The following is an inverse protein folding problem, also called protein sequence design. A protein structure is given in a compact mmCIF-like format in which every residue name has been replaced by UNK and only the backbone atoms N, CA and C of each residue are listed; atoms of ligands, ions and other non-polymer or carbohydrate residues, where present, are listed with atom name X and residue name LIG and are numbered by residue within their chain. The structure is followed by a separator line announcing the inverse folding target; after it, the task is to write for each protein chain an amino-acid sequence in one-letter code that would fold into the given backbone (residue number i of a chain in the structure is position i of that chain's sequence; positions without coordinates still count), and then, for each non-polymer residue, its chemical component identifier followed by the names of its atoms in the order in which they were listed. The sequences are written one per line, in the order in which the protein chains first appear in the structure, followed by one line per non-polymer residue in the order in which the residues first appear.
data_IF_520516395841
#
_entry.id   IF_520516395841
#
_cell.length_a   1.000
_cell.length_b   1.000
_cell.length_c   1.000
_cell.angle_alpha   90.00
_cell.angle_beta   90.00
_cell.angle_gamma   90.00
#
_symmetry.space_group_name_H-M   'P 1'
#
loop_
_entity.id
_entity.type
_entity.pdbx_description
1 polymer ?
#
# COMPACT_ATOMS: atom_id res chain seq x y z
N UNK A 1 -13.42 9.79 -15.13
CA UNK A 1 -12.50 8.45 -14.98
C UNK A 1 -11.81 7.92 -16.15
N UNK A 2 -11.17 7.37 -16.31
CA UNK A 2 -10.37 6.98 -17.66
C UNK A 2 -9.61 5.36 -17.03
N UNK A 3 -9.91 4.45 -17.51
CA UNK A 3 -8.95 3.48 -17.73
C UNK A 3 -7.45 3.84 -17.73
N UNK A 4 -6.60 2.81 -16.83
CA UNK A 4 -5.07 3.11 -16.96
C UNK A 4 -4.64 2.71 -18.16
N UNK A 5 -3.06 3.32 -18.41
CA UNK A 5 -3.00 2.95 -19.99
C UNK A 5 -1.94 2.09 -19.55
N UNK A 6 -1.32 1.10 -20.61
CA UNK A 6 -0.40 0.06 -20.11
C UNK A 6 0.85 0.51 -19.81
N UNK A 7 1.34 1.73 -19.95
CA UNK A 7 2.32 2.00 -19.17
C UNK A 7 2.33 1.95 -18.15
N UNK A 8 1.23 3.19 -17.48
CA UNK A 8 0.80 3.18 -16.18
C UNK A 8 0.34 1.74 -15.22
N UNK A 9 -0.49 1.08 -15.94
CA UNK A 9 -0.59 -0.12 -15.44
C UNK A 9 0.86 -0.99 -15.09
N UNK A 10 1.52 -1.21 -15.91
CA UNK A 10 2.93 -1.60 -15.77
C UNK A 10 4.09 -1.26 -14.44
N UNK A 11 3.57 0.16 -14.47
CA UNK A 11 4.68 0.69 -13.29
C UNK A 11 3.53 0.76 -11.91
N UNK A 12 2.22 0.74 -11.73
CA UNK A 12 1.76 0.33 -10.38
C UNK A 12 1.95 -0.88 -10.13
N UNK A 13 1.44 -1.74 -10.70
CA UNK A 13 2.12 -3.18 -10.56
C UNK A 13 2.81 -3.51 -10.27
N UNK A 14 4.02 -2.91 -10.91
CA UNK A 14 5.72 -3.58 -11.05
C UNK A 14 5.50 -2.38 -8.83
N UNK A 15 5.24 -1.78 -8.77
CA UNK A 15 5.37 -1.47 -7.15
C UNK A 15 4.33 -2.14 -6.31
N UNK A 16 3.03 -2.63 -6.61
CA UNK A 16 2.82 -3.47 -5.70
C UNK A 16 3.26 -4.65 -5.56
N UNK A 17 3.99 -5.17 -6.94
CA UNK A 17 4.34 -6.54 -7.25
C UNK A 17 5.52 -6.84 -5.87
N UNK A 18 6.30 -5.43 -5.82
CA UNK A 18 7.67 -4.98 -4.73
C UNK A 18 6.65 -5.17 -3.07
N UNK A 19 5.33 -5.65 -2.63
CA UNK A 19 5.29 -5.74 -1.22
C UNK A 19 4.39 -6.90 -1.17
N UNK A 20 3.30 -7.90 -2.79
CA UNK A 20 2.48 -8.66 -2.72
C UNK A 20 2.77 -9.73 -3.40
N UNK A 21 4.39 -9.46 -4.02
CA UNK A 21 5.08 -10.49 -4.52
C UNK A 21 3.59 -11.42 -5.66
N UNK A 22 3.43 -12.76 -5.92
CA UNK A 22 2.75 -13.47 -6.62
C UNK A 22 1.18 -13.41 -6.39
N UNK A 23 1.11 -12.95 -4.91
CA UNK A 23 -0.47 -12.72 -4.46
C UNK A 23 -1.13 -11.25 -5.66
N UNK A 24 -0.35 -11.24 -6.23
CA UNK A 24 -1.23 -9.79 -7.02
C UNK A 24 -2.23 -10.40 -8.19
N UNK A 25 -2.71 -11.33 -8.40
CA UNK A 25 -3.75 -11.86 -9.13
C UNK A 25 -4.98 -11.97 -8.01
N UNK A 26 -4.61 -12.58 -6.91
CA UNK A 26 -5.21 -12.87 -5.77
C UNK A 26 -6.26 -10.89 -5.82
N UNK A 27 -5.52 -10.33 -5.61
CA UNK A 27 -6.09 -8.71 -5.45
C UNK A 27 -7.03 -8.54 -6.35
N UNK A 28 -6.48 -8.50 -7.80
CA UNK A 28 -7.10 -8.28 -8.95
C UNK A 28 -7.99 -9.12 -10.08
N UNK A 29 -7.97 -10.11 -9.20
CA UNK A 29 -9.12 -11.32 -9.95
C UNK A 29 -10.05 -12.34 -8.87
N UNK A 30 -9.47 -12.61 -7.65
CA UNK A 30 -10.36 -13.77 -6.85
C UNK A 30 -10.90 -12.50 -5.26
N UNK A 31 -11.06 -11.82 -5.63
CA UNK A 31 -11.94 -10.66 -4.30
C UNK A 31 -13.20 -10.37 -5.40
N UNK A 32 -14.32 -11.33 -4.70
CA UNK A 32 -15.68 -10.65 -5.59
C UNK A 32 -15.96 -10.12 -4.73
N UNK A 33 -16.48 -8.54 -5.35
CA UNK A 33 -17.28 -7.42 -5.12
C UNK A 33 -18.49 -7.64 -5.20
N UNK A 34 -19.13 -7.46 -3.60
CA UNK A 34 -20.98 -7.80 -3.43
C UNK A 34 -21.47 -6.61 -3.22
N UNK A 35 -20.33 -5.44 -3.83
CA UNK A 35 -21.24 -3.90 -3.22
C UNK A 35 -22.25 -4.09 -4.91
N UNK A 36 -22.75 -4.54 -5.11
CA UNK A 36 -23.60 -4.55 -6.18
C UNK A 36 -25.25 -4.88 -5.96
N UNK A 37 -26.02 -4.76 -6.79
CA UNK A 37 -27.38 -5.79 -7.08
C UNK A 37 -27.56 -6.44 -8.13
N UNK A 38 -26.38 -6.82 -9.04
CA UNK A 38 -25.78 -8.02 -9.70
C UNK A 38 -26.01 -9.19 -8.81
N UNK A 39 -26.53 -10.35 -9.19
CA UNK A 39 -26.49 -12.03 -8.41
C UNK A 39 -25.35 -11.83 -8.54
N UNK A 40 -24.36 -11.55 -9.59
CA UNK A 40 -22.85 -12.14 -10.22
C UNK A 40 -22.18 -11.20 -9.39
N UNK A 41 -21.03 -11.77 -8.26
CA UNK A 41 -20.21 -11.11 -7.85
C UNK A 41 -19.34 -10.25 -8.77
N UNK A 42 -19.14 -9.17 -9.08
CA UNK A 42 -18.16 -8.19 -10.21
C UNK A 42 -17.07 -7.96 -9.61
N UNK A 43 -16.09 -7.85 -10.57
CA UNK A 43 -14.49 -7.79 -11.05
C UNK A 43 -14.24 -6.17 -10.15
N UNK A 44 -13.29 -6.14 -9.73
CA UNK A 44 -12.22 -4.79 -8.97
C UNK A 44 -11.47 -4.35 -10.42
N UNK A 45 -11.83 -2.90 -10.43
CA UNK A 45 -10.74 -2.59 -11.66
C UNK A 45 -10.28 -1.32 -11.29
N UNK A 46 -9.04 -1.18 -11.39
CA UNK A 46 -8.22 0.30 -11.41
C UNK A 46 -8.68 1.25 -12.61
N UNK A 47 -8.72 2.41 -11.41
CA UNK A 47 -9.44 3.70 -12.74
C UNK A 47 -8.42 4.81 -12.38
N UNK A 48 -8.35 6.00 -13.22
CA UNK A 48 -7.66 7.17 -12.79
C UNK A 48 -8.40 7.96 -12.90
N UNK A 49 -7.90 9.03 -12.00
CA UNK A 49 -8.74 10.41 -11.67
C UNK A 49 -7.75 11.34 -11.24
N UNK A 50 -8.05 12.35 -11.66
CA UNK A 50 -6.92 13.72 -10.90
C UNK A 50 -5.45 13.20 -10.43
N UNK A 51 -5.03 12.27 -11.51
CA UNK A 51 -3.76 11.78 -11.09
C UNK A 51 -4.19 10.60 -9.78
N UNK A 52 -4.81 10.79 -9.49
CA UNK A 52 -4.93 9.28 -8.38
C UNK A 52 -5.28 7.92 -8.67
N UNK A 53 -4.76 7.12 -8.57
CA UNK A 53 -5.20 5.27 -8.60
C UNK A 53 -6.11 5.24 -7.84
N UNK A 54 -7.49 4.76 -8.04
CA UNK A 54 -8.47 4.10 -7.30
C UNK A 54 -8.86 2.54 -7.61
N UNK A 55 -8.93 1.89 -6.59
CA UNK A 55 -9.33 0.64 -7.14
C UNK A 55 -11.40 0.20 -6.28
N UNK A 56 -11.63 -0.04 -7.63
CA UNK A 56 -12.99 -0.17 -7.17
C UNK A 56 -13.78 -1.40 -8.45
N UNK A 57 -14.85 -1.89 -7.68
CA UNK A 57 -16.04 -2.52 -7.96
C UNK A 57 -16.63 -1.55 -9.41
N UNK A 58 -16.57 -2.74 -10.66
CA UNK A 58 -16.95 -2.61 -12.02
C UNK A 58 -18.45 -1.77 -11.79
N UNK A 59 -18.78 -2.52 -10.87
CA UNK A 59 -20.39 -2.22 -10.74
C UNK A 59 -20.43 -0.56 -10.12
N UNK A 60 -19.92 -0.30 -9.35
CA UNK A 60 -19.68 1.40 -9.05
C UNK A 60 -19.06 1.81 -10.18
N UNK A 61 -18.33 1.68 -11.16
CA UNK A 61 -17.59 2.66 -12.15
C UNK A 61 -18.85 2.26 -12.84
N UNK A 62 -19.58 1.74 -12.98
CA UNK A 62 -20.66 2.02 -14.15
C UNK A 62 -21.73 2.85 -13.86
N UNK A 63 -22.11 3.19 -12.22
CA UNK A 63 -22.91 3.97 -11.69
C UNK A 63 -22.23 5.30 -11.64
N UNK A 64 -21.31 5.39 -11.03
CA UNK A 64 -20.14 6.87 -11.60
C UNK A 64 -20.25 7.35 -12.72
N UNK A 65 -20.05 6.36 -14.38
CA UNK A 65 -20.51 7.32 -15.63
C UNK A 65 -21.43 8.55 -15.29
N UNK A 66 -22.50 8.42 -14.73
CA UNK A 66 -23.43 9.23 -14.68
C UNK A 66 -23.50 10.74 -13.63
N UNK A 67 -22.03 10.93 -13.04
CA UNK A 67 -21.76 12.07 -12.37
C UNK A 67 -20.59 12.34 -13.75
N UNK A 68 -20.55 14.02 -13.33
CA UNK A 68 -19.55 14.57 -14.11
C UNK A 68 -18.09 14.86 -13.47
N UNK A 69 -16.89 14.73 -14.20
CA UNK A 69 -15.63 14.69 -13.34
C UNK A 69 -15.25 15.51 -12.49
N UNK A 70 -15.82 16.48 -12.86
CA UNK A 70 -15.90 17.82 -11.65
C UNK A 70 -16.38 17.41 -10.69
N UNK A 71 -17.20 17.01 -10.22
CA UNK A 71 -17.73 16.85 -9.37
C UNK A 71 -17.60 15.45 -8.16
N UNK A 72 -16.61 14.37 -9.12
CA UNK A 72 -16.25 13.63 -8.71
C UNK A 72 -15.15 13.67 -7.57
N UNK A 73 -15.10 13.16 -6.21
CA UNK A 73 -13.94 13.55 -5.65
C UNK A 73 -13.01 12.37 -5.54
N UNK A 74 -13.42 11.44 -4.76
CA UNK A 74 -13.16 10.37 -4.91
C UNK A 74 -14.11 9.08 -5.02
N UNK A 75 -13.59 7.66 -4.97
CA UNK A 75 -14.24 6.51 -5.43
C UNK A 75 -13.84 5.31 -5.31
N UNK A 76 -14.10 4.73 -4.14
CA UNK A 76 -13.65 3.11 -4.03
C UNK A 76 -12.21 3.61 -2.80
N UNK A 77 -10.97 2.65 -2.52
CA UNK A 77 -10.23 2.69 -2.23
C UNK A 77 -9.01 3.60 -2.94
N UNK A 78 -8.26 4.85 -2.47
CA UNK A 78 -7.23 5.29 -3.32
C UNK A 78 -6.01 4.56 -3.27
N UNK A 79 -5.67 4.05 -3.72
CA UNK A 79 -4.20 3.08 -3.50
C UNK A 79 -2.85 3.85 -3.72
N UNK A 80 -3.45 5.05 -4.56
CA UNK A 80 -1.81 5.97 -4.78
C UNK A 80 -1.71 6.94 -5.62
N UNK A 81 -1.10 8.05 -6.09
CA UNK A 81 -1.20 8.99 -6.72
C UNK A 81 0.08 9.02 -7.49
N UNK A 82 0.03 9.27 -8.90
CA UNK A 82 1.47 9.56 -10.10
C UNK A 82 2.00 10.91 -9.44
N UNK A 83 2.91 11.07 -9.46
CA UNK A 83 3.90 12.23 -9.11
C UNK A 83 3.71 13.14 -10.63
N UNK A 84 4.32 14.34 -10.73
CA UNK A 84 4.50 15.40 -11.94
C UNK A 84 5.65 14.89 -12.70
N UNK A 85 6.57 13.36 -12.53
CA UNK A 85 7.86 12.95 -12.72
C UNK A 85 7.29 11.58 -12.97
N UNK A 86 6.19 10.96 -13.69
CA UNK A 86 5.52 9.89 -13.85
C UNK A 86 5.38 8.74 -12.65
N UNK A 87 6.23 9.16 -11.81
CA UNK A 87 6.41 7.94 -10.80
C UNK A 87 5.09 7.74 -10.15
N UNK A 88 4.76 6.57 -9.30
CA UNK A 88 3.72 5.69 -8.92
C UNK A 88 3.85 6.04 -7.35
N UNK A 89 3.33 6.72 -6.30
CA UNK A 89 3.71 7.30 -5.02
C UNK A 89 2.05 6.29 -4.26
N UNK A 90 2.80 4.94 -3.71
CA UNK A 90 1.80 4.46 -2.78
C UNK A 90 1.16 5.08 -1.47
N UNK A 91 0.00 5.25 -1.76
CA UNK A 91 -0.77 6.38 -0.06
C UNK A 91 -1.12 5.00 0.51
N UNK A 92 -1.02 5.73 2.09
CA UNK A 92 -1.40 4.50 2.96
C UNK A 92 -3.09 3.99 2.63
N UNK A 93 -3.77 4.68 2.18
CA UNK A 93 -5.41 4.21 1.90
C UNK A 93 -5.14 2.92 1.37
N UNK A 94 -4.33 2.32 0.47
CA UNK A 94 -3.51 0.87 0.39
C UNK A 94 -3.68 0.08 1.02
N UNK A 95 -3.37 0.16 2.37
CA UNK A 95 -2.76 -0.91 3.42
C UNK A 95 -3.68 -2.01 3.55
N UNK A 96 -5.02 -1.64 3.80
CA UNK A 96 -5.57 -2.64 4.11
C UNK A 96 -5.65 -3.72 3.25
N UNK A 97 -5.77 -3.51 1.41
CA UNK A 97 -5.24 -3.93 0.92
C UNK A 97 -4.78 -5.33 1.00
N UNK A 98 -2.95 -4.72 0.98
CA UNK A 98 -1.76 -4.82 0.43
C UNK A 98 -1.26 -5.82 1.81
N UNK A 99 -1.97 -4.92 3.37
CA UNK A 99 -1.69 -6.17 4.37
C UNK A 99 -2.15 -7.46 4.82
N UNK A 100 -3.31 -7.98 4.06
CA UNK A 100 -3.91 -8.88 4.00
C UNK A 100 -2.74 -10.13 2.94
N UNK A 101 -2.25 -9.27 1.85
CA UNK A 101 -1.34 -10.28 1.44
C UNK A 101 0.09 -10.06 1.09
N UNK A 102 0.50 -9.04 1.84
CA UNK A 102 2.11 -9.22 2.19
C UNK A 102 2.63 -10.41 2.17
N UNK A 103 3.86 -10.06 0.99
CA UNK A 103 4.68 -11.27 1.45
C UNK A 103 5.79 -11.23 2.18
N UNK A 104 6.68 -9.86 3.14
CA UNK A 104 7.43 -9.40 3.67
C UNK A 104 6.83 -8.55 4.92
N UNK A 105 6.60 -8.76 6.10
CA UNK A 105 6.27 -8.16 7.09
C UNK A 105 7.57 -7.88 8.13
N UNK A 106 6.80 -6.78 9.11
CA UNK A 106 7.94 -6.32 9.76
C UNK A 106 7.16 -6.45 11.26
N UNK A 107 7.84 -6.77 12.32
CA UNK A 107 6.83 -6.06 13.55
C UNK A 107 7.54 -5.11 14.34
N UNK A 108 6.70 -4.20 15.02
CA UNK A 108 7.89 -3.32 15.74
C UNK A 108 7.00 -3.41 17.07
N UNK A 109 8.39 -3.31 18.02
CA UNK A 109 7.79 -3.06 19.19
C UNK A 109 7.35 -1.79 20.28
N UNK A 110 6.16 -1.89 20.84
CA UNK A 110 5.69 -0.61 21.42
C UNK A 110 6.39 0.63 21.27
N UNK A 111 7.62 0.36 22.02
CA UNK A 111 9.14 1.53 22.08
C UNK A 111 8.67 1.76 20.94
N UNK A 112 8.70 1.32 19.58
CA UNK A 112 9.36 2.38 18.47
C UNK A 112 8.26 2.23 16.86
N UNK A 113 6.87 2.03 17.98
CA UNK A 113 5.72 2.38 17.35
C UNK A 113 5.09 3.48 16.87
N UNK A 114 5.40 4.65 18.36
CA UNK A 114 5.33 5.73 17.89
C UNK A 114 6.23 6.50 17.02
N UNK A 115 7.81 6.38 17.15
CA UNK A 115 8.60 6.95 16.13
C UNK A 115 8.35 6.39 14.76
N UNK A 116 7.47 5.70 14.24
CA UNK A 116 7.36 4.88 12.72
C UNK A 116 5.87 6.24 12.65
N UNK A 117 4.96 6.14 13.40
CA UNK A 117 3.83 7.03 13.24
C UNK A 117 3.92 8.54 12.95
N UNK A 118 5.03 9.00 13.74
CA UNK A 118 5.79 10.30 13.32
C UNK A 118 6.82 10.07 11.82
N UNK A 119 6.39 9.11 11.14
CA UNK A 119 7.54 9.05 9.95
C UNK A 119 8.50 9.13 9.83
N UNK A 120 9.43 7.95 11.31
CA UNK A 120 10.80 7.55 11.28
C UNK A 120 11.13 6.59 10.78
N UNK A 121 12.14 5.98 10.21
CA UNK A 121 12.33 4.98 9.75
C UNK A 121 12.91 4.13 10.81
N UNK A 122 12.20 3.15 10.70
CA UNK A 122 12.94 1.94 11.75
C UNK A 122 14.15 0.90 12.24
N UNK A 123 14.73 1.36 13.30
CA UNK A 123 16.03 1.37 13.43
C UNK A 123 15.87 -0.64 14.28
N UNK A 124 16.66 -0.72 14.54
CA UNK A 124 17.11 -2.54 14.48
C UNK A 124 16.61 -2.65 15.76
N UNK A 125 17.06 -1.90 16.74
CA UNK A 125 16.89 -1.72 18.51
C UNK A 125 14.79 -2.02 18.48
N UNK A 126 14.47 -1.70 17.35
CA UNK A 126 12.77 -1.47 17.35
C UNK A 126 11.79 -2.46 16.82
N UNK A 127 12.78 -3.23 16.43
CA UNK A 127 12.52 -4.47 15.12
C UNK A 127 11.74 -5.66 16.59
N UNK A 128 10.72 -6.35 16.68
CA UNK A 128 10.48 -7.41 17.14
C UNK A 128 10.30 -8.80 16.43
N UNK A 129 9.93 -8.69 15.13
CA UNK A 129 9.84 -9.59 14.49
C UNK A 129 9.85 -9.23 12.80
N UNK A 130 10.78 -9.93 12.23
CA UNK A 130 11.07 -9.86 10.81
C UNK A 130 10.70 -11.27 9.73
N UNK A 131 10.12 -11.09 8.96
CA UNK A 131 10.09 -12.41 7.62
C UNK A 131 11.49 -12.47 6.92
N UNK A 132 11.84 -13.91 6.77
CA UNK A 132 12.59 -14.41 6.16
C UNK A 132 12.65 -14.31 4.38
N UNK A 133 14.08 -14.23 4.24
CA UNK A 133 14.45 -14.07 2.70
C UNK A 133 14.03 -12.55 2.20
N UNK A 134 14.08 -11.62 3.40
CA UNK A 134 14.01 -10.00 2.67
C UNK A 134 15.18 -9.69 2.14
N UNK A 135 15.01 -8.91 0.69
CA UNK A 135 15.92 -8.76 0.16
C UNK A 135 16.24 -7.15 0.24
N UNK A 136 17.82 -6.09 -0.04
CA UNK A 136 17.56 -5.14 -0.20
C UNK A 136 16.71 -4.68 -0.90
N UNK A 137 15.56 -3.14 -0.69
CA UNK A 137 15.16 -2.54 -1.39
C UNK A 137 13.65 -3.48 -1.88
N UNK A 138 13.80 -4.22 -1.03
CA UNK A 138 12.36 -5.37 -1.04
C UNK A 138 10.83 -4.12 -0.27
N UNK A 139 9.89 -4.17 -1.19
CA UNK A 139 8.65 -3.42 -0.18
C UNK A 139 8.13 -4.25 0.85
N UNK A 140 8.08 -4.04 2.24
CA UNK A 140 7.37 -4.52 3.45
C UNK A 140 6.54 -3.64 4.25
N UNK A 141 5.39 -4.33 4.56
CA UNK A 141 4.72 -3.78 5.94
C UNK A 141 4.94 -3.92 6.51
N UNK A 142 4.73 -2.93 8.06
CA UNK A 142 4.62 -2.91 8.93
C UNK A 142 3.52 -3.01 10.07
N UNK A 143 3.84 -3.32 11.00
CA UNK A 143 3.04 -4.22 11.43
C UNK A 143 2.95 -3.70 13.09
N UNK A 144 2.29 -3.75 14.21
CA UNK A 144 2.12 -3.71 15.84
C UNK A 144 2.61 -5.39 15.99
N UNK A 145 2.94 -5.35 17.26
CA UNK A 145 3.25 -6.29 18.10
C UNK A 145 1.48 -7.31 17.83
N UNK A 146 0.64 -6.78 17.75
CA UNK A 146 -0.58 -7.13 18.20
C UNK A 146 -1.03 -6.99 16.78
N UNK A 147 -0.29 -7.72 15.93
CA UNK A 147 -1.02 -7.84 14.46
C UNK A 147 -1.62 -6.71 13.62
N UNK A 148 -1.35 -5.53 13.71
CA UNK A 148 -1.78 -4.31 13.19
C UNK A 148 -1.34 -3.67 12.52
N UNK A 149 -1.64 -3.81 11.24
CA UNK A 149 -1.12 -3.13 10.33
C UNK A 149 -0.69 -1.57 10.16
N UNK A 150 0.69 -1.28 10.41
CA UNK A 150 0.68 0.54 10.86
C UNK A 150 1.05 1.36 9.34
N UNK A 151 2.18 0.60 8.48
CA UNK A 151 2.23 1.38 7.16
C UNK A 151 3.06 0.29 6.30
N UNK A 152 3.71 1.00 5.19
CA UNK A 152 4.74 0.73 3.99
C UNK A 152 6.20 1.37 4.65
N UNK A 153 6.92 0.53 4.27
CA UNK A 153 8.37 0.60 4.11
C UNK A 153 9.28 -0.32 3.13
N UNK A 154 10.21 0.32 3.16
CA UNK A 154 11.56 -0.63 2.13
C UNK A 154 12.52 -0.96 3.01
N UNK A 155 12.93 -2.48 2.95
CA UNK A 155 13.94 -3.30 3.41
C UNK A 155 15.43 -2.23 3.16
N UNK A 156 15.95 -1.63 3.99
CA UNK A 156 16.92 -1.03 3.82
C UNK A 156 18.37 -2.01 3.72
N UNK A 157 17.97 -3.29 4.40
CA UNK A 157 19.46 -4.49 4.75
C UNK A 157 18.24 -5.92 4.47
N UNK A 158 19.29 -7.18 3.86
CA UNK A 158 18.91 -8.27 3.89
C UNK A 158 18.41 -8.54 5.31
N UNK A 159 17.45 -9.50 5.55
CA UNK A 159 17.31 -10.36 6.79
C UNK A 159 18.66 -10.84 7.62
N UNK A 160 19.63 -11.60 6.57
CA UNK A 160 20.88 -11.91 7.04
C UNK A 160 21.74 -10.67 7.82
N UNK A 161 22.02 -9.78 7.22
CA UNK A 161 22.27 -8.25 7.61
C UNK A 161 22.06 -8.01 8.72
N UNK A 162 20.02 -8.22 8.62
CA UNK A 162 19.51 -6.99 9.63
C UNK A 162 20.08 -8.02 11.36
N UNK A 163 20.37 -8.88 11.38
CA UNK A 163 20.47 -9.62 12.44
C UNK A 163 21.93 -9.57 13.28
N UNK A 164 22.79 -9.07 12.30
CA UNK A 164 24.32 -8.85 12.71
C UNK A 164 24.25 -7.05 12.86
N UNK A 165 23.58 -6.46 12.59
CA UNK A 165 23.40 -4.93 12.36
C UNK A 165 23.67 -4.32 13.93
N UNK A 166 23.95 -2.94 13.85
CA UNK A 166 24.03 -2.44 15.28
C UNK A 166 22.38 -2.15 15.65
N UNK A 167 22.08 -2.15 17.09
CA UNK A 167 20.94 -1.66 17.04
C UNK A 167 20.17 -0.16 16.63
N UNK A 168 21.48 0.96 16.28
CA UNK A 168 20.64 1.76 15.72
C UNK A 168 21.03 2.40 14.29
N UNK A 169 20.83 0.74 13.52
CA UNK A 169 21.35 0.76 12.36
C UNK A 169 19.55 1.07 11.43
N UNK A 170 19.75 0.91 10.90
CA UNK A 170 17.88 1.56 10.04
C UNK A 170 17.78 0.10 9.24
N UNK A 171 16.81 -0.76 9.85
CA UNK A 171 16.28 -1.92 8.84
C UNK A 171 15.37 -1.44 7.87
N UNK A 172 14.57 -0.61 8.19
CA UNK A 172 13.35 -0.61 6.93
C UNK A 172 13.26 1.51 6.88
N UNK A 173 13.46 1.81 5.66
CA UNK A 173 13.37 2.79 5.51
C UNK A 173 11.75 3.12 5.66
N UNK A 174 11.07 4.16 6.29
CA UNK A 174 9.80 4.55 6.41
C UNK A 174 9.70 4.99 5.20
N UNK A 175 8.28 4.73 4.23
CA UNK A 175 7.38 4.74 2.91
C UNK A 175 6.00 6.18 3.46
N UNK A 176 5.35 4.96 3.96
CA UNK A 176 4.51 5.78 4.56
C UNK A 176 3.45 4.99 5.88
N UNK A 177 2.88 5.83 6.82
CA UNK A 177 1.96 5.23 7.37
C UNK A 177 0.78 5.70 8.21
N UNK A 178 -0.11 5.01 9.13
CA UNK A 178 -1.37 5.20 9.38
C UNK A 178 -1.32 6.98 10.22
N UNK A 179 -0.28 7.20 10.48
CA UNK A 179 -0.47 8.73 11.39
C UNK A 179 -0.44 9.84 10.42
N UNK A 180 0.03 9.96 8.76
CA UNK A 180 -0.86 10.16 7.96
C UNK A 180 -1.76 11.10 7.91
N UNK A 181 -2.87 10.10 8.28
CA UNK A 181 -4.51 10.29 8.33
C UNK A 181 -4.33 11.76 9.11
N UNK A 182 -3.79 12.35 10.11
CA UNK A 182 -3.72 13.04 11.42
C UNK A 182 -2.73 14.42 10.80
N UNK A 183 -1.69 13.90 9.96
CA UNK A 183 -0.74 14.96 9.67
C UNK A 183 -0.60 15.64 8.44
N UNK A 184 -1.47 14.77 7.18
CA UNK A 184 -1.19 14.96 5.89
C UNK A 184 -2.86 15.20 5.48
N UNK A 185 -3.73 15.77 6.44
CA UNK A 185 -5.31 15.90 5.92
C UNK A 185 -5.59 16.33 4.56
N UNK A 186 -4.75 17.79 4.28
CA UNK A 186 -5.19 18.26 2.99
C UNK A 186 -3.96 17.30 2.02
N UNK A 187 -3.80 16.35 1.76
CA UNK A 187 -2.66 15.94 0.92
C UNK A 187 -3.36 14.52 0.44
N UNK A 188 -4.31 13.94 1.03
CA UNK A 188 -4.84 13.00 1.31
C UNK A 188 -6.26 12.35 0.36
#
# INVERSE_FOLDING_TARGET
MRPLDEKETTVVFDKLYKFVGNNLQKIVMENPSYEGPDPNPGRYCFRLQKNRVYYVSESLVKRATNIKREKLVSMGTQIGKFTKSDKFHLTIQGLNLLAANARHKVWLKPTSEMSFLYGNSVLKGGVGRITENIQVNDGVVVYSMADVPLGFGVAAKSTQDCRKMDPNGIVVHHHADIGEYLRMEDEL
#
